data_IF_118099730293
#
_entry.id   IF_118099730293
#
_cell.length_a   1.000
_cell.length_b   1.000
_cell.length_c   1.000
_cell.angle_alpha   90.00
_cell.angle_beta   90.00
_cell.angle_gamma   90.00
#
_symmetry.space_group_name_H-M   'P 1'
#
loop_
_entity.id
_entity.type
_entity.pdbx_description
1 polymer ?
#
# COMPACT_ATOMS: atom_id res chain seq x y z
N UNK A 1 35.08 3.32 14.46
CA UNK A 1 34.27 4.03 13.55
C UNK A 1 33.31 3.08 13.11
N UNK A 2 31.83 2.78 14.19
CA UNK A 2 30.73 1.98 13.00
C UNK A 2 30.35 2.57 12.30
N UNK A 3 30.27 1.92 10.73
CA UNK A 3 29.84 2.45 9.66
C UNK A 3 28.12 2.07 9.72
N UNK A 4 27.39 2.86 10.31
CA UNK A 4 25.70 2.96 10.31
C UNK A 4 25.17 2.13 8.63
N UNK A 5 24.53 0.98 8.72
CA UNK A 5 24.84 0.49 7.51
C UNK A 5 22.74 1.48 6.87
N UNK A 6 23.46 1.65 5.88
CA UNK A 6 21.55 2.73 4.73
C UNK A 6 21.14 1.07 4.56
N UNK A 7 20.14 1.22 5.06
CA UNK A 7 18.25 0.58 4.47
C UNK A 7 17.49 1.44 3.26
N UNK A 8 18.39 1.09 2.20
CA UNK A 8 17.44 1.78 0.90
C UNK A 8 16.31 0.97 0.95
N UNK A 9 15.06 1.43 0.81
CA UNK A 9 13.95 1.34 0.66
C UNK A 9 13.28 1.92 -0.84
N UNK A 10 13.10 0.85 -1.72
CA UNK A 10 12.70 1.34 -2.99
C UNK A 10 11.38 0.78 -3.30
N UNK A 11 10.75 -0.73 -2.52
CA UNK A 11 9.70 -0.93 -2.57
C UNK A 11 9.03 -1.06 -1.37
N UNK A 12 7.72 -0.67 -1.10
CA UNK A 12 7.35 -0.62 -0.03
C UNK A 12 5.86 -0.65 -0.27
N UNK A 13 5.28 -1.51 0.51
CA UNK A 13 3.39 -1.19 0.78
C UNK A 13 3.54 -0.45 1.36
N UNK A 14 2.26 0.55 0.80
CA UNK A 14 1.92 1.43 1.85
C UNK A 14 0.63 1.43 2.55
N UNK A 15 -0.03 0.41 2.21
CA UNK A 15 -0.76 -0.72 3.28
C UNK A 15 -0.88 -0.93 4.75
N UNK A 16 0.34 -2.03 4.29
CA UNK A 16 0.50 -2.82 5.52
C UNK A 16 2.76 -2.63 5.83
N UNK A 17 3.22 -2.06 5.22
CA UNK A 17 4.65 -1.43 5.98
C UNK A 17 5.22 -2.84 5.46
N UNK A 18 5.10 -3.45 4.53
CA UNK A 18 5.73 -4.83 3.71
C UNK A 18 6.65 -4.05 2.66
N UNK A 19 8.20 -4.65 3.21
CA UNK A 19 9.27 -4.29 2.02
C UNK A 19 9.88 -5.62 1.25
N UNK A 20 9.79 -4.67 -0.30
CA UNK A 20 10.09 -5.81 -1.03
C UNK A 20 11.24 -5.45 -1.62
N UNK A 21 11.83 -6.57 -2.49
CA UNK A 21 12.80 -6.46 -3.20
C UNK A 21 12.85 -6.04 -4.80
N UNK A 22 11.67 -5.88 -5.03
CA UNK A 22 11.10 -5.50 -6.76
C UNK A 22 10.15 -5.14 -6.59
N UNK A 23 9.80 -4.16 -7.72
CA UNK A 23 8.07 -3.29 -8.01
C UNK A 23 7.30 -4.64 -8.22
N UNK A 24 7.88 -5.14 -8.77
CA UNK A 24 6.51 -6.22 -9.66
C UNK A 24 6.37 -7.22 -8.21
N UNK A 25 7.04 -7.66 -7.20
CA UNK A 25 6.86 -8.10 -6.01
C UNK A 25 5.93 -7.42 -5.07
N UNK A 26 6.09 -5.78 -5.47
CA UNK A 26 5.09 -5.62 -4.66
C UNK A 26 3.54 -5.19 -4.84
N UNK A 27 3.82 -5.30 -6.36
CA UNK A 27 2.28 -5.16 -7.34
C UNK A 27 1.82 -6.36 -6.78
N UNK A 28 2.36 -7.37 -6.98
CA UNK A 28 1.61 -9.17 -6.85
C UNK A 28 1.17 -9.49 -5.64
N UNK A 29 1.62 -8.49 -4.37
CA UNK A 29 1.33 -8.39 -2.99
C UNK A 29 0.30 -7.92 -2.69
N UNK A 30 0.31 -6.36 -3.45
CA UNK A 30 -1.14 -5.54 -3.12
C UNK A 30 -2.24 -6.04 -3.89
N UNK A 31 -2.21 -6.64 -5.40
CA UNK A 31 -3.43 -7.72 -5.85
C UNK A 31 -3.75 -8.77 -4.94
N UNK A 32 -2.73 -9.53 -4.51
CA UNK A 32 -3.40 -10.83 -3.69
C UNK A 32 -3.67 -10.18 -2.55
N UNK A 33 -3.36 -9.17 -1.78
CA UNK A 33 -3.97 -9.21 -0.15
C UNK A 33 -4.60 -8.16 0.41
N UNK A 34 -4.26 -7.00 -0.73
CA UNK A 34 -5.17 -5.74 -0.29
C UNK A 34 -6.39 -5.71 -1.94
N UNK A 35 -6.12 -6.14 -2.72
CA UNK A 35 -7.18 -5.53 -3.60
C UNK A 35 -8.02 -7.65 -4.09
N UNK A 36 -8.24 -7.95 -2.96
CA UNK A 36 -9.14 -9.05 -3.00
C UNK A 36 -10.41 -8.95 -2.54
N UNK A 37 -11.27 -9.75 -3.33
CA UNK A 37 -12.71 -9.78 -2.73
C UNK A 37 -13.07 -10.50 -1.57
N UNK A 38 -13.42 -10.53 -1.10
CA UNK A 38 -13.40 -10.99 0.57
C UNK A 38 -15.49 -11.25 0.84
N UNK A 39 -15.80 -10.73 0.13
CA UNK A 39 -17.56 -10.95 0.11
C UNK A 39 -17.76 -12.27 0.94
N UNK A 40 -18.50 -12.13 1.21
CA UNK A 40 -19.04 -13.86 1.64
C UNK A 40 -20.39 -14.18 0.44
N UNK A 41 -20.19 -15.29 -0.31
CA UNK A 41 -21.09 -15.48 -1.22
C UNK A 41 -20.94 -14.84 -2.29
N UNK A 42 -19.79 -14.02 -2.73
CA UNK A 42 -19.85 -13.73 -3.85
C UNK A 42 -19.21 -14.67 -5.06
N UNK A 43 -19.46 -14.89 -6.31
CA UNK A 43 -19.00 -15.98 -7.37
C UNK A 43 -17.43 -15.66 -7.73
N UNK A 44 -16.85 -14.68 -7.45
CA UNK A 44 -15.61 -13.91 -7.66
C UNK A 44 -14.60 -14.11 -6.38
N UNK A 45 -15.02 -14.94 -5.35
CA UNK A 45 -14.34 -14.51 -3.88
C UNK A 45 -13.33 -15.07 -4.03
N UNK A 46 -11.90 -13.74 -3.59
CA UNK A 46 -10.90 -14.43 -3.85
C UNK A 46 -10.17 -14.52 -5.09
N UNK A 47 -10.95 -13.28 -6.11
CA UNK A 47 -10.26 -13.14 -7.39
C UNK A 47 -9.78 -11.54 -6.76
N UNK A 48 -8.35 -11.48 -7.48
CA UNK A 48 -7.46 -10.85 -7.54
C UNK A 48 -7.85 -9.63 -8.35
N UNK A 49 -7.84 -8.31 -8.24
CA UNK A 49 -8.29 -7.23 -9.02
C UNK A 49 -6.90 -5.93 -9.15
N UNK A 50 -6.78 -5.78 -10.23
CA UNK A 50 -5.58 -4.84 -10.49
C UNK A 50 -5.29 -3.70 -9.86
N UNK A 51 -6.37 -3.37 -8.93
CA UNK A 51 -6.04 -1.98 -8.19
C UNK A 51 -7.30 -1.81 -7.25
N UNK A 52 -7.21 -0.86 -6.11
CA UNK A 52 -8.09 -0.73 -4.89
C UNK A 52 -9.69 0.03 -6.02
N UNK A 53 -9.48 0.66 -6.88
CA UNK A 53 -10.14 1.38 -7.52
C UNK A 53 -11.50 0.00 -8.59
N UNK A 54 -10.51 -0.96 -8.95
CA UNK A 54 -11.33 -2.08 -9.44
C UNK A 54 -12.03 -2.63 -8.59
N UNK A 55 -11.67 -3.02 -7.62
CA UNK A 55 -12.12 -3.73 -6.30
C UNK A 55 -13.37 -3.03 -5.63
N UNK A 56 -12.91 -1.73 -5.49
CA UNK A 56 -14.31 -0.73 -4.89
C UNK A 56 -15.57 -1.08 -6.11
N UNK A 57 -15.24 -0.91 -7.47
CA UNK A 57 -15.99 -0.97 -8.03
C UNK A 57 -16.86 -2.12 -8.41
N UNK A 58 -16.46 -3.11 -8.15
CA UNK A 58 -16.70 -4.62 -8.53
C UNK A 58 -17.93 -4.90 -6.49
N UNK A 59 -17.52 -4.52 -5.73
CA UNK A 59 -18.41 -4.14 -4.85
C UNK A 59 -19.21 -3.33 -4.52
N UNK A 60 -18.92 -2.29 -5.25
CA UNK A 60 -20.41 -1.36 -5.55
C UNK A 60 -21.41 -2.37 -6.22
N UNK A 61 -21.10 -2.83 -7.82
CA UNK A 61 -21.50 -3.41 -8.59
C UNK A 61 -22.28 -5.03 -8.18
N UNK A 62 -21.22 -5.44 -7.61
CA UNK A 62 -22.04 -7.21 -7.49
C UNK A 62 -22.51 -6.81 -5.57
N UNK A 63 -22.09 -5.93 -4.64
CA UNK A 63 -22.49 -6.09 -3.32
C UNK A 63 -22.75 -4.24 -2.96
N UNK A 64 -24.20 -4.55 -3.29
CA UNK A 64 -24.42 -2.81 -3.09
C UNK A 64 -24.81 -2.66 -1.72
N UNK A 65 -25.50 -3.89 -0.91
CA UNK A 65 -25.72 -3.70 0.50
C UNK A 65 -24.29 -3.78 1.16
N UNK A 66 -23.26 -4.23 0.76
CA UNK A 66 -21.54 -4.28 1.71
C UNK A 66 -20.58 -3.62 0.25
N UNK A 67 -20.55 -2.58 0.39
CA UNK A 67 -19.88 -2.02 -0.42
C UNK A 67 -18.18 -1.84 0.11
N UNK A 68 -17.67 -1.76 -0.94
CA UNK A 68 -15.88 -1.61 0.47
C UNK A 68 -15.88 -0.34 0.66
N UNK A 69 -15.78 0.00 2.14
CA UNK A 69 -15.14 0.63 3.10
C UNK A 69 -13.94 1.14 3.43
N UNK A 70 -12.85 -0.06 2.94
CA UNK A 70 -11.79 -0.40 3.56
C UNK A 70 -10.86 -0.96 2.62
N UNK A 71 -9.96 -0.49 2.67
CA UNK A 71 -8.15 -1.45 2.16
C UNK A 71 -7.94 -2.88 3.01
N UNK A 72 -8.87 -3.59 2.49
CA UNK A 72 -8.29 -5.21 3.38
C UNK A 72 -6.88 -5.61 3.52
N UNK A 73 -6.78 -5.45 4.88
CA UNK A 73 -5.59 -6.31 5.34
C UNK A 73 -4.48 -5.28 5.19
N UNK A 74 -4.53 -3.81 5.72
CA UNK A 74 -4.27 -2.48 5.48
C UNK A 74 -4.15 -2.33 7.00
N UNK A 75 -3.05 -1.57 6.85
CA UNK A 75 -3.17 -0.81 8.68
C UNK A 75 -3.75 0.07 8.83
N UNK A 76 -4.89 0.25 10.13
CA UNK A 76 -6.14 1.05 10.11
C UNK A 76 -5.43 2.79 9.46
N UNK A 77 -4.27 3.51 9.93
CA UNK A 77 -3.97 4.93 9.88
C UNK A 77 -4.02 4.50 8.14
N UNK A 78 -3.92 3.63 7.54
CA UNK A 78 -3.66 3.61 6.21
C UNK A 78 -4.79 3.05 5.01
N UNK A 79 -5.93 2.31 5.94
CA UNK A 79 -6.71 1.47 4.94
C UNK A 79 -8.27 2.11 4.30
N UNK A 80 -7.95 3.86 4.34
CA UNK A 80 -9.35 4.56 4.29
C UNK A 80 -9.19 4.70 1.85
N UNK A 81 -10.66 4.56 1.57
CA UNK A 81 -10.33 4.42 0.27
C UNK A 81 -9.78 5.55 -0.50
N UNK A 82 -10.06 6.99 0.29
CA UNK A 82 -9.31 8.69 -0.11
C UNK A 82 -8.08 7.92 -0.29
N UNK A 83 -7.37 7.50 0.59
CA UNK A 83 -5.69 7.40 1.00
C UNK A 83 -5.48 6.21 -0.39
N UNK A 84 -6.02 5.06 -1.02
CA UNK A 84 -6.11 4.23 -1.56
C UNK A 84 -6.00 4.98 -3.11
N UNK A 85 -6.76 5.80 -3.68
CA UNK A 85 -7.47 6.52 -4.50
C UNK A 85 -5.88 7.35 -4.86
N UNK A 86 -5.31 8.39 -3.50
CA UNK A 86 -4.48 9.25 -3.67
C UNK A 86 -3.11 8.74 -4.02
N UNK A 87 -2.91 6.97 -3.69
CA UNK A 87 -1.41 6.21 -3.64
C UNK A 87 -1.61 6.07 -4.89
N UNK A 88 -2.80 5.22 -5.75
CA UNK A 88 -2.70 5.25 -7.31
C UNK A 88 -2.51 6.28 -7.82
N UNK A 89 -2.98 7.51 -7.64
CA UNK A 89 -2.77 8.38 -8.26
C UNK A 89 -1.25 8.87 -8.38
N UNK A 90 -0.60 9.25 -7.26
CA UNK A 90 0.48 9.33 -7.05
C UNK A 90 1.62 8.52 -7.83
N UNK A 91 1.08 7.02 -7.86
CA UNK A 91 1.89 6.18 -8.72
C UNK A 91 2.03 6.42 -10.08
N UNK A 92 1.52 7.33 -10.10
CA UNK A 92 1.74 7.74 -12.04
C UNK A 92 1.90 9.80 -12.20
N UNK A 93 2.12 10.30 -11.18
CA UNK A 93 3.14 11.61 -10.76
C UNK A 93 3.99 11.77 -10.06
N UNK A 94 5.08 12.37 -10.53
CA UNK A 94 6.28 12.81 -9.40
C UNK A 94 6.04 13.77 -8.53
N UNK A 95 4.59 14.11 -8.00
CA UNK A 95 4.44 14.78 -6.59
C UNK A 95 4.92 14.00 -5.44
N UNK A 96 6.07 14.26 -5.14
CA UNK A 96 6.64 14.39 -3.77
C UNK A 96 6.30 14.93 -2.56
N UNK A 97 5.23 16.11 -2.83
CA UNK A 97 4.94 17.23 -2.00
C UNK A 97 3.89 17.11 -1.14
N UNK A 98 3.11 15.81 -1.67
CA UNK A 98 1.40 15.74 -0.87
C UNK A 98 1.92 15.39 0.42
N UNK A 99 1.21 16.51 1.63
CA UNK A 99 1.03 16.33 2.88
C UNK A 99 0.83 14.97 3.55
N UNK A 100 -0.17 14.47 3.22
CA UNK A 100 -0.98 13.23 3.88
C UNK A 100 0.13 11.82 2.85
N UNK A 101 0.41 11.72 1.35
CA UNK A 101 1.47 10.81 1.25
C UNK A 101 2.85 11.12 2.61
N UNK A 102 3.29 12.65 2.49
CA UNK A 102 4.67 12.61 3.57
C UNK A 102 4.34 11.78 5.01
N UNK A 103 2.95 12.08 5.29
CA UNK A 103 2.41 11.48 6.29
C UNK A 103 2.50 9.93 6.65
N UNK A 104 2.27 9.42 5.92
CA UNK A 104 2.05 7.95 5.36
C UNK A 104 3.46 7.48 5.38
N UNK A 105 4.67 8.04 4.78
CA UNK A 105 5.80 7.71 4.62
C UNK A 105 6.28 7.56 5.76
N UNK A 106 6.17 8.60 6.75
CA UNK A 106 6.51 9.14 8.03
C UNK A 106 6.10 7.89 9.11
N UNK A 107 4.71 7.68 9.04
CA UNK A 107 4.42 6.64 9.68
C UNK A 107 5.54 5.00 9.85
N UNK A 108 5.35 5.04 8.26
CA UNK A 108 6.01 3.92 7.89
C UNK A 108 7.48 3.53 8.34
N UNK A 109 8.37 4.94 8.15
CA UNK A 109 9.49 4.98 8.39
C UNK A 109 9.31 4.80 10.20
N UNK A 110 8.55 5.26 11.03
CA UNK A 110 8.92 5.10 12.63
C UNK A 110 8.67 3.13 12.73
N UNK A 111 7.63 2.55 12.18
CA UNK A 111 7.58 1.27 11.07
C UNK A 111 9.18 0.48 11.51
N UNK A 112 9.90 0.62 10.39
CA UNK A 112 11.24 0.73 9.90
C UNK A 112 12.21 0.73 11.06
N UNK A 113 12.36 2.13 11.67
CA UNK A 113 13.20 2.08 12.57
C UNK A 113 13.48 1.51 13.91
N UNK A 114 11.78 0.79 14.15
CA UNK A 114 11.42 -0.18 15.18
C UNK A 114 12.17 -1.62 14.84
N UNK A 115 11.88 -2.19 14.22
CA UNK A 115 12.39 -3.49 13.25
C UNK A 115 13.58 -3.38 12.93
N UNK A 116 14.37 -2.52 12.81
CA UNK A 116 15.99 -1.61 11.92
C UNK A 116 16.48 -0.76 13.25
N UNK A 117 16.46 -0.98 14.45
CA UNK A 117 17.12 0.47 15.08
C UNK A 117 18.58 0.96 15.16
N UNK A 118 18.97 -0.56 14.01
CA UNK A 118 21.13 -0.57 13.76
C UNK A 118 21.23 0.10 12.23
N UNK A 119 19.98 0.47 11.54
CA UNK A 119 19.77 0.85 10.14
C UNK A 119 19.31 2.12 10.01
N UNK A 120 19.70 2.91 9.56
CA UNK A 120 19.41 4.31 8.64
C UNK A 120 18.48 4.16 7.97
N UNK A 121 17.11 4.02 7.95
CA UNK A 121 16.52 4.21 6.88
C UNK A 121 16.19 5.78 5.93
N UNK A 122 16.05 4.94 4.35
CA UNK A 122 16.29 5.84 3.50
C UNK A 122 15.11 5.23 2.63
N UNK A 123 14.33 6.54 2.45
CA UNK A 123 13.20 5.91 1.41
C UNK A 123 13.86 6.74 -0.15
N UNK A 124 14.09 5.68 -1.51
CA UNK A 124 13.98 5.94 -2.74
C UNK A 124 12.98 5.30 -3.70
N UNK A 125 12.04 5.51 -3.72
CA UNK A 125 10.98 5.35 -4.99
C UNK A 125 11.05 5.57 -6.35
N UNK A 126 11.33 5.19 -6.99
CA UNK A 126 11.38 5.62 -9.05
C UNK A 126 10.76 6.66 -9.08
N UNK A 127 11.24 7.82 -9.21
CA UNK A 127 10.53 8.82 -9.84
C UNK A 127 11.04 7.99 -11.38
N UNK A 128 10.21 7.57 -12.41
CA UNK A 128 10.10 7.15 -13.58
C UNK A 128 9.76 8.08 -14.53
#
# INVERSE_FOLDING_TARGET
MSRTKVFLVTALCLYCGRVFKTKEGLELHQRARHFRCSAPGCPRRGQRFKSVSALHAHCLKMHPDKPLLYVPNAYRACSSLGIARLLEFLEGTESSSNELYIQILAFHRKKLETLHPRRRIRFAFSTT
#
